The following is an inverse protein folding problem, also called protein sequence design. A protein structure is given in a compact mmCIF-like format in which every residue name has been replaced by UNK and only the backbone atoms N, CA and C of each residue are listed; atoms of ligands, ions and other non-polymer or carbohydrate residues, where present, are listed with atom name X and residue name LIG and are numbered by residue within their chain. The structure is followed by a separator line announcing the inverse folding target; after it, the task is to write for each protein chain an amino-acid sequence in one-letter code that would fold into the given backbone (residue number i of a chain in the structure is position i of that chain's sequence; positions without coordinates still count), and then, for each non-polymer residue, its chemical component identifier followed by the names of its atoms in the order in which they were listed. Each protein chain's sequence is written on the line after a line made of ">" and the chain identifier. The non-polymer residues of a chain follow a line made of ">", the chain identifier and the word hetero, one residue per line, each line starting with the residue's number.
data_IF_270767084586
#
_entry.id   IF_270767084586
#
_cell.length_a   1.000
_cell.length_b   1.000
_cell.length_c   1.000
_cell.angle_alpha   90.00
_cell.angle_beta   90.00
_cell.angle_gamma   90.00
#
_symmetry.space_group_name_H-M   'P 1'
#
loop_
_entity.id
_entity.type
_entity.pdbx_description
1 polymer ?
#
# COMPACT_ATOMS: atom_id res chain seq x y z
N UNK A 1 -39.36 -46.61 -2.98
CA UNK A 1 -38.37 -46.10 -1.95
C UNK A 1 -36.94 -45.64 -2.00
N UNK A 2 -36.92 -46.11 -3.76
CA UNK A 2 -35.08 -45.80 -3.52
C UNK A 2 -34.99 -44.61 -4.66
N UNK A 3 -35.92 -44.19 -4.99
CA UNK A 3 -35.67 -42.79 -6.34
C UNK A 3 -35.78 -41.65 -5.61
N UNK A 4 -36.08 -41.64 -4.11
CA UNK A 4 -36.66 -40.19 -3.67
C UNK A 4 -34.69 -40.00 -3.12
N UNK A 5 -33.88 -40.71 -2.91
CA UNK A 5 -32.86 -40.55 -1.78
C UNK A 5 -31.63 -39.84 -2.96
N UNK A 6 -31.91 -40.40 -4.15
CA UNK A 6 -31.49 -39.76 -5.18
C UNK A 6 -31.32 -38.56 -5.71
N UNK A 7 -32.69 -37.95 -5.51
CA UNK A 7 -32.77 -36.25 -5.50
C UNK A 7 -32.55 -35.63 -4.64
N UNK A 8 -32.52 -36.01 -3.07
CA UNK A 8 -32.19 -35.59 -2.18
C UNK A 8 -30.89 -34.97 -2.23
N UNK A 9 -29.68 -36.31 -2.36
CA UNK A 9 -28.12 -36.02 -2.56
C UNK A 9 -27.48 -34.97 -3.62
N UNK A 10 -28.47 -35.19 -4.90
CA UNK A 10 -28.08 -34.38 -5.99
C UNK A 10 -28.32 -32.66 -5.31
N UNK A 11 -29.71 -32.90 -5.03
CA UNK A 11 -29.61 -31.06 -4.21
C UNK A 11 -28.87 -30.42 -3.31
N UNK A 12 -28.41 -31.40 -2.49
CA UNK A 12 -27.63 -31.20 -0.93
C UNK A 12 -25.89 -30.95 -2.42
N UNK A 13 -25.26 -31.49 -2.86
CA UNK A 13 -24.47 -31.06 -3.61
C UNK A 13 -24.52 -29.97 -4.67
N UNK A 14 -25.83 -29.37 -4.82
CA UNK A 14 -25.08 -28.26 -5.79
C UNK A 14 -25.91 -27.08 -4.78
N UNK A 15 -26.19 -27.58 -4.05
CA UNK A 15 -26.55 -26.09 -2.99
C UNK A 15 -24.81 -26.36 -2.14
N UNK A 16 -24.24 -26.93 -1.91
CA UNK A 16 -22.74 -26.72 -1.49
C UNK A 16 -21.77 -26.10 -2.42
N UNK A 17 -22.26 -26.37 -3.65
CA UNK A 17 -21.46 -25.48 -4.99
C UNK A 17 -21.84 -24.04 -5.19
N UNK A 18 -23.06 -23.64 -4.67
CA UNK A 18 -23.52 -22.04 -4.65
C UNK A 18 -23.08 -21.22 -3.29
N UNK A 19 -22.68 -21.79 -1.91
CA UNK A 19 -21.72 -20.87 -1.14
C UNK A 19 -20.49 -20.58 -1.78
N UNK A 20 -20.91 -18.62 -1.45
CA UNK A 20 -19.95 -17.71 -1.72
C UNK A 20 -18.86 -18.15 -0.89
N UNK A 21 -16.86 -18.29 -1.37
CA UNK A 21 -16.26 -19.20 -0.85
C UNK A 21 -15.57 -18.11 0.28
N UNK A 22 -15.39 -19.03 0.97
CA UNK A 22 -14.17 -18.25 2.43
C UNK A 22 -13.48 -16.95 2.09
N UNK A 23 -13.63 -16.21 2.42
CA UNK A 23 -12.43 -15.37 2.20
C UNK A 23 -10.67 -15.91 2.90
N UNK A 24 -10.25 -16.21 2.06
CA UNK A 24 -8.84 -16.81 2.27
C UNK A 24 -8.00 -15.45 2.29
N UNK A 25 -7.03 -15.36 3.63
CA UNK A 25 -6.27 -14.22 3.63
C UNK A 25 -5.19 -13.94 2.75
N UNK A 26 -5.25 -12.69 1.64
CA UNK A 26 -4.82 -12.52 0.64
C UNK A 26 -3.33 -12.51 0.38
N UNK A 27 -2.37 -12.85 1.88
CA UNK A 27 -0.76 -13.13 1.60
C UNK A 27 -0.89 -14.65 1.69
N UNK A 28 -2.20 -15.57 1.99
CA UNK A 28 -1.78 -17.07 2.11
C UNK A 28 -2.65 -17.53 0.80
N UNK A 29 -3.22 -16.84 0.19
CA UNK A 29 -4.04 -16.80 -1.52
C UNK A 29 -2.86 -16.31 -1.89
N UNK A 30 -2.14 -15.55 -2.07
CA UNK A 30 -1.28 -14.69 -2.84
C UNK A 30 0.24 -16.33 -3.01
N UNK A 31 0.45 -16.80 -2.30
CA UNK A 31 1.66 -17.73 -2.20
C UNK A 31 0.94 -18.89 -2.35
N UNK A 32 0.00 -19.85 -2.04
CA UNK A 32 -0.38 -21.00 -2.61
C UNK A 32 -0.66 -20.82 -4.10
N UNK A 33 -1.07 -19.37 -5.03
CA UNK A 33 -1.38 -19.10 -6.21
C UNK A 33 0.09 -18.96 -7.06
N UNK A 34 1.10 -18.57 -6.05
CA UNK A 34 2.38 -18.23 -7.17
C UNK A 34 2.76 -20.31 -6.93
N UNK A 35 2.67 -20.68 -6.05
CA UNK A 35 2.82 -22.13 -6.28
C UNK A 35 2.40 -22.84 -7.23
N UNK A 36 1.01 -22.70 -7.36
CA UNK A 36 0.02 -23.17 -8.60
C UNK A 36 0.52 -22.75 -9.81
N UNK A 37 0.97 -21.91 -9.97
CA UNK A 37 1.15 -21.43 -11.51
C UNK A 37 3.02 -21.50 -11.58
N UNK A 38 4.04 -21.82 -10.74
CA UNK A 38 5.21 -22.88 -11.22
C UNK A 38 5.02 -24.14 -11.03
N UNK A 39 4.18 -24.41 -10.55
CA UNK A 39 3.78 -26.23 -10.72
C UNK A 39 3.00 -26.39 -12.09
N UNK A 40 2.21 -25.43 -12.64
CA UNK A 40 1.68 -25.43 -13.99
C UNK A 40 2.53 -25.26 -15.02
N UNK A 41 3.54 -24.32 -14.74
CA UNK A 41 5.08 -24.15 -15.56
C UNK A 41 5.74 -25.29 -15.97
N UNK A 42 5.90 -25.88 -15.13
CA UNK A 42 6.72 -27.33 -15.23
C UNK A 42 5.69 -28.40 -15.63
N UNK A 43 4.24 -28.49 -15.67
CA UNK A 43 3.31 -29.15 -15.85
C UNK A 43 3.29 -28.96 -17.74
N UNK A 44 3.33 -27.99 -18.13
CA UNK A 44 2.81 -27.51 -19.34
C UNK A 44 4.17 -27.58 -20.03
N UNK A 45 5.26 -28.02 -19.69
CA UNK A 45 6.58 -28.27 -20.43
C UNK A 45 6.73 -30.34 -19.91
N UNK A 46 5.72 -31.12 -19.46
CA UNK A 46 6.00 -31.81 -19.39
C UNK A 46 6.82 -32.76 -18.15
N UNK A 47 7.03 -31.80 -17.32
CA UNK A 47 7.27 -32.58 -16.14
C UNK A 47 6.73 -32.93 -15.36
N UNK A 48 6.83 -33.88 -14.59
CA UNK A 48 5.86 -34.27 -13.28
C UNK A 48 6.75 -33.55 -12.03
N UNK A 49 4.97 -33.07 -11.33
CA UNK A 49 5.04 -32.27 -10.11
C UNK A 49 4.33 -33.04 -9.30
N UNK A 50 5.09 -32.92 -7.87
CA UNK A 50 4.65 -33.35 -6.88
C UNK A 50 4.63 -31.84 -5.96
N UNK A 51 3.42 -31.53 -5.34
CA UNK A 51 3.59 -30.59 -4.28
C UNK A 51 3.79 -31.15 -2.69
N UNK A 52 4.28 -30.04 -1.89
CA UNK A 52 4.58 -30.28 -0.54
C UNK A 52 5.30 -31.72 -0.17
N UNK A 53 6.51 -32.48 -0.92
CA UNK A 53 6.34 -34.06 -0.42
C UNK A 53 6.95 -33.66 0.64
N UNK A 54 6.72 -34.97 1.30
CA UNK A 54 7.23 -35.15 2.45
C UNK A 54 8.25 -36.01 2.76
N UNK A 55 9.39 -36.29 3.27
CA UNK A 55 10.44 -37.19 3.60
C UNK A 55 11.24 -37.08 4.48
N UNK A 56 11.59 -37.86 5.41
CA UNK A 56 12.71 -37.49 6.26
C UNK A 56 12.88 -36.16 7.20
N UNK A 57 11.71 -35.78 7.61
CA UNK A 57 11.09 -34.30 8.16
C UNK A 57 11.93 -33.26 7.60
N UNK A 58 11.76 -33.59 6.15
CA UNK A 58 11.77 -32.56 4.90
C UNK A 58 10.34 -31.88 4.68
N UNK A 59 10.51 -30.98 4.15
CA UNK A 59 9.06 -30.69 3.42
C UNK A 59 9.41 -29.48 2.12
N UNK A 60 10.37 -29.62 0.93
CA UNK A 60 10.18 -28.24 -0.03
C UNK A 60 9.37 -28.09 -0.44
N UNK A 61 8.62 -27.26 -0.89
CA UNK A 61 8.06 -26.53 -1.62
C UNK A 61 7.44 -27.78 -3.12
N UNK A 62 8.31 -28.27 -3.86
CA UNK A 62 7.84 -29.29 -5.03
C UNK A 62 8.91 -30.52 -5.48
N UNK A 63 8.83 -31.44 -5.45
CA UNK A 63 9.88 -32.51 -6.20
C UNK A 63 9.22 -32.76 -7.78
N UNK A 64 10.24 -31.84 -8.88
CA UNK A 64 10.29 -31.81 -10.20
C UNK A 64 10.75 -32.85 -10.84
N UNK A 65 10.45 -33.88 -11.86
CA UNK A 65 10.75 -34.93 -12.12
C UNK A 65 10.77 -35.30 -13.91
N UNK A 66 11.56 -35.07 -14.50
CA UNK A 66 11.62 -35.05 -16.08
C UNK A 66 12.01 -35.29 -16.97
N UNK A 67 13.09 -35.77 -17.97
CA UNK A 67 13.84 -35.69 -18.52
C UNK A 67 15.21 -36.44 -18.35
N UNK A 68 14.80 -37.25 -17.49
CA UNK A 68 15.86 -38.12 -17.12
C UNK A 68 16.33 -37.54 -15.68
N UNK A 69 15.72 -36.65 -15.32
CA UNK A 69 16.37 -35.68 -13.82
C UNK A 69 15.28 -35.45 -13.05
N UNK A 70 16.14 -35.12 -11.87
CA UNK A 70 14.53 -34.65 -10.77
C UNK A 70 15.38 -33.79 -9.75
N UNK A 71 14.55 -32.99 -9.89
CA UNK A 71 14.66 -31.36 -9.08
C UNK A 71 14.18 -31.45 -7.72
N UNK A 72 14.63 -30.98 -6.79
CA UNK A 72 14.11 -30.27 -5.26
C UNK A 72 13.90 -29.04 -5.73
N UNK A 73 12.53 -28.13 -5.38
CA UNK A 73 12.44 -26.80 -5.70
C UNK A 73 11.72 -26.27 -4.21
N UNK A 74 12.72 -25.14 -4.09
CA UNK A 74 12.04 -24.62 -3.35
C UNK A 74 12.14 -22.94 -3.91
N UNK A 75 11.02 -22.22 -3.64
CA UNK A 75 10.34 -20.98 -4.03
C UNK A 75 10.40 -19.90 -2.76
N UNK A 76 11.07 -18.80 -3.29
CA UNK A 76 10.56 -17.63 -2.37
C UNK A 76 10.21 -16.25 -2.93
N UNK A 77 9.13 -16.11 -2.38
CA UNK A 77 8.32 -14.86 -3.33
C UNK A 77 8.93 -13.00 -2.69
N UNK A 78 9.83 -12.59 -3.60
CA UNK A 78 9.81 -11.56 -3.33
C UNK A 78 8.59 -10.13 -3.28
N UNK A 79 8.73 -9.28 -2.31
CA UNK A 79 7.76 -8.18 -2.77
C UNK A 79 8.01 -6.89 -3.80
N UNK A 80 9.31 -6.99 -4.09
CA UNK A 80 9.70 -6.36 -4.78
C UNK A 80 10.52 -6.66 -6.02
N UNK A 81 11.20 -6.56 -7.57
CA UNK A 81 12.25 -7.04 -8.29
C UNK A 81 13.32 -6.48 -7.89
N UNK A 82 13.60 -6.01 -7.19
CA UNK A 82 15.07 -5.04 -6.89
C UNK A 82 16.02 -5.57 -6.32
N UNK A 83 17.36 -6.19 -6.74
CA UNK A 83 18.42 -6.45 -6.37
C UNK A 83 18.54 -7.27 -4.74
N UNK A 84 18.03 -6.22 -3.81
CA UNK A 84 18.84 -5.87 -2.73
C UNK A 84 17.17 -7.25 -1.89
N UNK A 85 16.34 -7.30 -2.70
CA UNK A 85 14.98 -8.07 -2.10
C UNK A 85 15.64 -9.71 -3.24
N UNK A 86 15.40 -9.62 -4.36
CA UNK A 86 15.97 -11.01 -5.64
C UNK A 86 17.35 -11.87 -4.55
N UNK A 87 18.08 -10.64 -4.65
CA UNK A 87 19.66 -11.97 -4.33
C UNK A 87 19.61 -12.90 -2.66
N UNK A 88 18.97 -11.79 -2.14
CA UNK A 88 18.73 -12.45 -1.11
C UNK A 88 18.06 -13.86 -0.58
N UNK A 89 16.90 -13.31 -0.75
CA UNK A 89 16.11 -14.46 -1.21
C UNK A 89 15.96 -15.50 -2.09
N UNK A 90 17.11 -15.52 -3.27
CA UNK A 90 17.56 -16.81 -3.97
C UNK A 90 18.37 -17.26 -2.81
N UNK A 91 19.38 -16.64 -2.37
CA UNK A 91 20.38 -17.43 -1.80
C UNK A 91 19.85 -18.22 -0.82
N UNK A 92 18.86 -17.92 0.03
CA UNK A 92 18.30 -18.34 0.49
C UNK A 92 17.58 -20.01 0.41
N UNK A 93 16.95 -19.53 -0.64
CA UNK A 93 16.02 -21.16 -1.69
C UNK A 93 17.18 -21.60 -2.39
N UNK A 94 18.18 -21.43 -2.27
CA UNK A 94 19.81 -22.12 -2.40
C UNK A 94 19.92 -22.88 -1.63
N UNK A 95 20.39 -22.26 -0.31
CA UNK A 95 20.90 -22.73 0.79
C UNK A 95 19.55 -23.81 1.42
N UNK A 96 18.38 -23.67 1.28
CA UNK A 96 17.27 -25.09 1.67
C UNK A 96 17.02 -25.69 0.97
N UNK A 97 16.91 -25.77 -0.52
CA UNK A 97 17.31 -26.71 -1.42
C UNK A 97 18.65 -27.49 -1.81
N UNK A 98 19.31 -27.10 -1.47
CA UNK A 98 20.92 -27.72 -0.95
C UNK A 98 20.55 -28.88 -0.13
N UNK A 99 20.13 -28.04 1.15
CA UNK A 99 19.84 -28.84 2.62
C UNK A 99 18.70 -30.17 2.28
N UNK A 100 17.71 -29.78 1.27
CA UNK A 100 17.23 -31.20 0.82
C UNK A 100 17.77 -31.99 -0.22
N UNK A 101 18.11 -31.67 -0.56
CA UNK A 101 18.82 -32.41 -1.96
C UNK A 101 20.00 -33.59 -1.21
N UNK A 102 20.33 -33.01 0.06
CA UNK A 102 21.50 -33.71 0.42
C UNK A 102 20.52 -34.96 0.94
N UNK A 103 19.38 -34.36 2.20
CA UNK A 103 18.36 -35.41 2.77
C UNK A 103 17.59 -36.64 2.00
N UNK A 104 17.51 -35.94 0.92
CA UNK A 104 16.46 -37.13 0.32
C UNK A 104 16.69 -37.87 -0.79
N UNK A 105 16.15 -39.03 -1.04
CA UNK A 105 16.41 -40.17 -1.27
C UNK A 105 17.19 -39.96 -2.54
N UNK A 106 17.90 -40.37 -3.12
CA UNK A 106 18.52 -40.34 -4.64
C UNK A 106 19.11 -38.75 -5.07
N UNK A 107 19.19 -38.10 -4.13
CA UNK A 107 20.01 -36.83 -4.23
C UNK A 107 19.47 -35.55 -5.36
N UNK A 108 18.07 -35.59 -5.45
CA UNK A 108 17.54 -34.39 -6.52
C UNK A 108 18.39 -32.72 -6.76
N UNK A 109 18.69 -33.11 -7.96
CA UNK A 109 19.18 -31.42 -7.78
C UNK A 109 18.17 -30.54 -7.22
N UNK A 110 19.25 -29.31 -6.75
CA UNK A 110 18.56 -28.61 -5.64
C UNK A 110 18.33 -27.60 -6.88
N UNK A 111 17.20 -26.61 -7.06
CA UNK A 111 16.55 -26.00 -7.76
C UNK A 111 16.02 -24.71 -6.93
N UNK A 112 16.32 -23.63 -6.89
CA UNK A 112 16.18 -22.01 -6.00
C UNK A 112 15.10 -21.49 -7.55
N UNK A 113 14.19 -21.40 -6.54
CA UNK A 113 13.18 -20.12 -7.70
C UNK A 113 13.07 -19.04 -6.77
N UNK A 114 12.87 -18.09 -7.39
CA UNK A 114 12.40 -16.61 -6.93
C UNK A 114 11.83 -15.98 -7.69
N UNK A 115 10.17 -15.51 -7.12
CA UNK A 115 9.60 -14.58 -8.11
C UNK A 115 8.54 -13.59 -7.03
N UNK A 116 8.53 -12.56 -8.27
CA UNK A 116 7.54 -11.25 -7.49
C UNK A 116 6.84 -10.66 -9.24
N UNK A 117 6.17 -9.45 -8.88
CA UNK A 117 5.29 -9.23 -9.01
C UNK A 117 5.68 -8.48 -10.97
N UNK A 118 7.01 -7.62 -10.45
CA UNK A 118 8.07 -7.36 -11.55
C UNK A 118 9.09 -7.80 -11.69
N UNK A 119 10.11 -8.22 -12.03
CA UNK A 119 11.61 -8.17 -11.78
C UNK A 119 12.42 -7.67 -13.16
N UNK A 120 13.05 -6.63 -12.80
CA UNK A 120 14.22 -6.12 -14.28
C UNK A 120 14.86 -6.99 -14.90
N UNK A 121 14.91 -7.48 -16.29
CA UNK A 121 15.90 -8.25 -16.59
C UNK A 121 16.94 -8.11 -16.12
N UNK A 122 17.56 -7.28 -16.23
CA UNK A 122 18.96 -6.84 -15.55
C UNK A 122 19.18 -7.36 -14.33
N UNK A 123 18.41 -7.27 -13.48
CA UNK A 123 18.26 -8.54 -12.00
C UNK A 123 18.37 -9.33 -12.00
N UNK A 124 17.24 -10.72 -13.13
CA UNK A 124 17.20 -11.46 -13.60
C UNK A 124 18.35 -12.51 -13.58
N UNK A 125 18.84 -12.07 -14.45
CA UNK A 125 20.39 -11.88 -15.01
C UNK A 125 21.59 -11.45 -14.16
N UNK A 126 21.53 -10.79 -12.92
CA UNK A 126 22.27 -10.77 -12.22
C UNK A 126 22.31 -12.00 -11.30
N UNK A 127 21.21 -11.86 -10.88
CA UNK A 127 21.06 -13.30 -9.79
C UNK A 127 21.31 -14.44 -10.35
N UNK A 128 20.89 -14.55 -11.83
CA UNK A 128 21.26 -15.93 -12.23
C UNK A 128 22.93 -16.08 -12.36
N UNK A 129 23.74 -15.11 -12.61
CA UNK A 129 25.19 -15.18 -12.33
C UNK A 129 25.13 -15.38 -10.90
N UNK A 130 24.86 -14.49 -10.36
CA UNK A 130 25.42 -14.63 -8.66
C UNK A 130 25.46 -16.16 -8.09
N UNK A 131 24.30 -16.73 -8.88
CA UNK A 131 24.23 -17.91 -8.40
C UNK A 131 25.28 -19.39 -8.77
N UNK A 132 25.41 -18.87 -10.44
CA UNK A 132 26.21 -19.62 -11.22
C UNK A 132 28.27 -19.31 -10.44
N UNK A 133 27.97 -18.66 -10.11
CA UNK A 133 29.19 -18.11 -9.19
C UNK A 133 29.24 -18.31 -7.94
N UNK A 134 28.12 -18.31 -7.13
CA UNK A 134 28.46 -19.19 -5.84
C UNK A 134 28.11 -20.58 -5.47
N UNK A 135 26.97 -20.89 -6.22
CA UNK A 135 26.70 -22.18 -5.82
C UNK A 135 26.35 -23.03 -7.50
N UNK A 136 27.29 -23.46 -8.22
CA UNK A 136 27.16 -23.71 -9.59
C UNK A 136 26.30 -25.28 -9.58
N UNK A 137 26.61 -25.72 -8.10
CA UNK A 137 25.39 -26.90 -8.34
C UNK A 137 23.93 -26.77 -8.39
N UNK A 138 23.69 -25.64 -7.61
CA UNK A 138 21.95 -25.18 -7.61
C UNK A 138 21.83 -25.23 -8.97
N UNK A 139 20.31 -25.07 -10.00
CA UNK A 139 19.63 -24.68 -10.54
C UNK A 139 18.79 -23.61 -10.19
N UNK A 140 18.96 -22.71 -11.27
CA UNK A 140 18.11 -21.38 -10.62
C UNK A 140 16.91 -21.09 -11.54
N UNK A 141 15.86 -20.36 -10.52
CA UNK A 141 15.12 -19.49 -11.50
C UNK A 141 14.47 -18.68 -11.52
N UNK A 142 14.42 -17.64 -11.71
CA UNK A 142 13.91 -15.95 -11.92
C UNK A 142 12.60 -15.69 -12.37
N UNK A 143 11.31 -15.56 -12.05
CA UNK A 143 10.37 -15.08 -13.09
C UNK A 143 9.43 -14.16 -12.37
N UNK A 144 8.83 -13.45 -13.71
CA UNK A 144 7.46 -12.18 -12.79
C UNK A 144 6.43 -12.70 -13.25
N UNK A 145 5.14 -11.94 -13.05
CA UNK A 145 3.95 -12.26 -13.13
C UNK A 145 3.57 -11.46 -14.67
N UNK A 146 4.45 -10.61 -15.32
CA UNK A 146 4.30 -9.93 -16.21
C UNK A 146 5.41 -10.88 -17.39
N UNK A 147 5.84 -11.99 -17.23
CA UNK A 147 6.20 -13.15 -18.26
C UNK A 147 7.43 -13.19 -18.47
N UNK A 148 8.49 -12.32 -17.54
CA UNK A 148 9.85 -13.24 -17.65
C UNK A 148 9.78 -14.02 -16.86
N UNK A 149 10.83 -15.25 -17.79
CA UNK A 149 11.15 -16.23 -17.17
C UNK A 149 12.26 -16.68 -17.33
N UNK A 150 13.06 -16.44 -16.40
CA UNK A 150 14.82 -17.37 -16.48
C UNK A 150 15.25 -17.69 -15.93
N UNK A 151 15.63 -19.30 -16.40
CA UNK A 151 16.04 -20.60 -15.68
C UNK A 151 17.23 -20.61 -16.56
N UNK A 152 18.13 -21.75 -15.35
CA UNK A 152 19.24 -21.50 -15.70
C UNK A 152 19.31 -23.11 -15.22
N UNK A 153 20.30 -23.78 -15.59
CA UNK A 153 20.49 -25.26 -15.36
C UNK A 153 19.73 -26.45 -15.89
N UNK A 154 20.47 -27.53 -16.38
CA UNK A 154 20.47 -28.53 -17.48
C UNK A 154 19.48 -29.58 -17.76
N UNK A 155 18.57 -28.81 -18.74
CA UNK A 155 17.72 -29.28 -19.29
C UNK A 155 15.92 -28.15 -19.07
N UNK A 156 16.50 -27.32 -17.72
CA UNK A 156 15.57 -26.19 -17.87
C UNK A 156 15.09 -24.83 -18.63
N UNK A 157 16.15 -25.02 -19.84
CA UNK A 157 15.94 -23.96 -20.61
C UNK A 157 15.33 -23.50 -21.61
N UNK A 158 14.44 -24.33 -21.62
CA UNK A 158 12.83 -24.52 -22.25
C UNK A 158 11.42 -23.64 -21.31
N UNK A 159 12.20 -23.46 -20.31
CA UNK A 159 11.28 -22.93 -19.47
C UNK A 159 11.08 -21.30 -19.77
N UNK A 160 12.69 -20.92 -20.11
CA UNK A 160 13.11 -19.40 -19.75
C UNK A 160 11.98 -18.56 -20.96
N UNK A 161 11.65 -17.55 -21.04
CA UNK A 161 11.03 -16.85 -21.89
C UNK A 161 10.93 -15.67 -21.52
N UNK A 162 11.21 -14.35 -22.74
CA UNK A 162 11.83 -12.91 -22.75
C UNK A 162 9.96 -12.92 -22.47
N UNK A 163 9.75 -11.15 -21.36
CA UNK A 163 8.75 -10.57 -21.40
C UNK A 163 8.25 -10.34 -22.89
N UNK A 164 6.92 -10.61 -22.90
CA UNK A 164 6.14 -10.55 -24.10
C UNK A 164 4.57 -10.37 -23.40
N UNK A 165 3.59 -9.50 -23.84
CA UNK A 165 2.12 -9.50 -23.50
C UNK A 165 1.28 -10.80 -23.62
N UNK A 166 1.97 -11.47 -24.18
CA UNK A 166 1.23 -13.07 -24.41
C UNK A 166 1.31 -14.02 -23.17
N UNK A 167 2.23 -13.39 -23.22
CA UNK A 167 3.10 -14.89 -21.84
C UNK A 167 3.02 -14.03 -20.50
N UNK A 168 2.13 -12.62 -20.36
CA UNK A 168 1.71 -12.96 -18.78
C UNK A 168 1.49 -13.52 -18.53
N UNK A 169 1.42 -13.83 -16.87
CA UNK A 169 0.72 -14.86 -16.57
C UNK A 169 -0.74 -14.16 -15.93
N UNK A 170 -2.22 -14.35 -16.30
CA UNK A 170 -3.08 -14.26 -16.07
C UNK A 170 -3.36 -14.65 -15.08
N UNK A 171 -2.62 -13.97 -14.04
CA UNK A 171 -3.59 -13.73 -12.53
C UNK A 171 -5.03 -13.69 -12.75
N UNK A 172 -6.22 -14.32 -12.18
CA UNK A 172 -7.29 -14.27 -12.10
C UNK A 172 -7.75 -12.29 -11.89
N UNK A 173 -7.98 -11.43 -12.25
CA UNK A 173 -8.07 -10.23 -12.36
C UNK A 173 -8.75 -9.85 -10.20
N UNK A 174 -7.74 -10.88 -9.61
CA UNK A 174 -7.39 -9.60 -8.30
C UNK A 174 -6.24 -8.86 -8.42
N UNK A 175 -5.82 -7.58 -8.72
CA UNK A 175 -5.64 -6.76 -8.30
C UNK A 175 -5.20 -6.56 -6.83
N UNK A 176 -4.64 -7.64 -6.08
CA UNK A 176 -4.20 -7.46 -4.98
C UNK A 176 -2.53 -6.46 -5.09
N UNK A 177 -3.62 -5.42 -5.00
CA UNK A 177 -2.08 -4.26 -4.51
C UNK A 177 -1.67 -4.73 -3.20
N UNK A 178 0.06 -5.04 -3.13
CA UNK A 178 0.30 -5.16 -1.67
C UNK A 178 -0.50 -4.42 -1.29
N UNK A 179 -0.45 -4.99 0.65
CA UNK A 179 -1.66 -4.95 1.19
C UNK A 179 -0.80 -3.14 1.80
N UNK A 180 -1.34 -1.98 1.32
CA UNK A 180 -0.79 -0.76 1.15
C UNK A 180 -1.17 -0.63 2.92
N UNK A 181 -0.32 -0.91 3.41
CA UNK A 181 -0.56 -0.59 5.48
C UNK A 181 -0.82 0.96 5.32
N UNK A 182 -0.43 1.89 4.28
CA UNK A 182 -1.02 3.46 4.50
C UNK A 182 -1.81 3.53 3.57
N UNK A 183 -3.32 3.07 3.25
CA UNK A 183 -3.85 2.96 2.11
C UNK A 183 -4.20 4.92 2.38
N UNK A 184 -5.19 5.34 1.86
CA UNK A 184 -6.09 6.36 2.06
C UNK A 184 -6.96 6.43 3.54
N UNK A 185 -7.89 4.95 3.18
CA UNK A 185 -9.06 4.90 4.72
C UNK A 185 -8.40 4.48 5.86
N UNK A 186 -6.70 3.65 5.56
CA UNK A 186 -6.03 3.42 6.66
C UNK A 186 -5.53 4.55 7.00
N UNK A 187 -4.73 5.10 6.59
CA UNK A 187 -4.65 6.60 7.04
C UNK A 187 -5.90 7.51 7.99
N UNK A 188 -6.79 7.68 7.47
CA UNK A 188 -8.00 8.24 8.42
C UNK A 188 -7.80 7.44 9.23
N UNK A 189 -8.22 6.29 9.10
CA UNK A 189 -8.33 5.34 10.43
C UNK A 189 -7.55 5.15 11.59
N UNK A 190 -5.89 5.55 11.45
CA UNK A 190 -5.24 5.95 11.97
C UNK A 190 -5.22 6.93 12.60
N UNK A 191 -5.35 8.22 12.05
CA UNK A 191 -5.85 9.42 12.87
C UNK A 191 -7.04 9.38 13.38
N UNK A 192 -8.04 8.86 13.59
CA UNK A 192 -8.93 8.62 14.64
C UNK A 192 -8.58 7.77 15.59
N UNK A 193 -7.80 6.77 15.57
CA UNK A 193 -6.99 5.90 16.66
C UNK A 193 -5.91 7.12 17.75
N UNK A 194 -5.26 8.18 16.56
CA UNK A 194 -4.43 8.94 17.40
C UNK A 194 -5.28 9.85 18.06
N UNK A 195 -6.25 10.33 17.17
CA UNK A 195 -7.26 11.47 18.01
C UNK A 195 -7.45 11.64 19.33
N UNK A 196 -7.58 10.97 20.22
CA UNK A 196 -7.70 11.42 21.55
C UNK A 196 -6.41 11.57 22.10
N UNK A 197 -5.01 11.74 22.09
CA UNK A 197 -3.92 12.35 22.20
C UNK A 197 -3.30 13.38 21.36
N UNK A 198 -4.23 13.85 20.43
CA UNK A 198 -4.02 15.14 19.83
C UNK A 198 -5.58 16.05 19.94
N UNK A 199 -4.97 17.36 20.76
CA UNK A 199 -6.06 18.51 20.72
C UNK A 199 -6.72 18.51 19.50
N UNK A 200 -8.20 19.10 19.42
CA UNK A 200 -8.71 18.89 18.26
C UNK A 200 -8.42 20.17 17.75
N UNK A 201 -8.14 20.84 18.39
CA UNK A 201 -7.49 22.18 17.36
C UNK A 201 -6.34 21.86 16.41
N UNK A 202 -5.95 20.96 16.28
CA UNK A 202 -4.62 20.76 15.42
C UNK A 202 -5.12 19.10 14.98
N UNK A 203 -6.41 18.42 14.98
CA UNK A 203 -6.72 17.43 13.78
C UNK A 203 -8.48 17.09 14.54
N UNK A 204 -9.57 17.47 13.07
CA UNK A 204 -10.75 17.44 13.11
C UNK A 204 -10.66 15.69 12.90
N UNK A 205 -11.16 15.09 14.24
CA UNK A 205 -11.67 13.42 14.10
C UNK A 205 -12.49 12.79 14.88
N UNK A 206 -13.38 11.91 15.05
CA UNK A 206 -13.55 11.55 15.85
C UNK A 206 -12.79 10.71 17.15
N UNK A 207 -13.34 11.09 18.21
CA UNK A 207 -12.61 10.78 19.67
C UNK A 207 -12.83 9.72 20.39
N UNK A 208 -12.54 8.52 20.79
CA UNK A 208 -13.74 7.68 21.17
C UNK A 208 -12.16 6.58 21.60
N UNK A 209 -12.59 5.33 22.14
CA UNK A 209 -11.62 4.05 22.49
C UNK A 209 -12.87 2.97 21.91
N UNK A 210 -12.17 2.32 20.89
CA UNK A 210 -12.93 1.54 19.52
C UNK A 210 -13.11 -0.05 20.11
N UNK A 211 -13.94 -1.00 21.09
CA UNK A 211 -13.31 -2.51 20.87
C UNK A 211 -12.96 -3.07 19.79
N UNK A 212 -13.46 -2.78 18.75
CA UNK A 212 -13.23 -3.84 17.80
C UNK A 212 -13.49 -2.72 15.94
N UNK A 213 -12.95 -3.70 15.31
CA UNK A 213 -13.42 -3.18 13.98
C UNK A 213 -14.88 -2.37 13.54
N UNK A 214 -15.94 -3.56 14.33
CA UNK A 214 -17.24 -2.21 13.84
C UNK A 214 -17.39 -1.00 14.34
N UNK A 215 -16.80 -0.62 15.16
CA UNK A 215 -16.89 0.45 16.22
C UNK A 215 -16.08 1.40 15.46
N UNK A 216 -15.05 1.15 14.72
CA UNK A 216 -13.96 1.84 14.52
C UNK A 216 -14.72 2.07 12.85
N UNK A 217 -15.42 1.00 12.12
CA UNK A 217 -16.12 1.34 11.03
C UNK A 217 -17.19 2.69 10.94
N UNK A 218 -17.93 2.54 11.93
CA UNK A 218 -19.16 3.25 12.39
C UNK A 218 -18.42 5.04 12.34
N UNK A 219 -17.54 4.95 13.75
CA UNK A 219 -16.46 6.52 13.41
C UNK A 219 -15.45 6.83 12.48
N UNK A 220 -15.40 5.71 11.42
CA UNK A 220 -14.44 6.15 10.52
C UNK A 220 -15.34 6.61 9.22
N UNK A 221 -17.07 6.35 9.41
CA UNK A 221 -17.75 6.66 8.47
C UNK A 221 -16.97 5.71 7.03
N UNK A 222 -16.68 4.35 7.03
CA UNK A 222 -16.24 3.29 6.29
C UNK A 222 -17.03 1.92 6.25
N UNK A 223 -16.52 1.00 5.44
CA UNK A 223 -17.32 -0.21 5.69
C UNK A 223 -16.92 -1.19 6.80
N UNK A 224 -17.44 -1.51 7.35
CA UNK A 224 -16.95 -3.27 8.84
C UNK A 224 -15.80 -3.30 8.24
N UNK A 225 -15.82 -3.79 6.78
CA UNK A 225 -15.08 -4.99 5.96
C UNK A 225 -13.43 -3.63 5.85
N UNK A 226 -13.69 -2.54 5.48
CA UNK A 226 -12.47 -1.90 5.26
C UNK A 226 -11.82 -1.85 6.98
N UNK A 227 -12.39 -1.58 8.03
CA UNK A 227 -11.62 -1.50 8.96
C UNK A 227 -11.71 -2.61 9.76
N UNK A 228 -11.87 -3.71 9.08
CA UNK A 228 -11.66 -4.96 9.70
C UNK A 228 -10.10 -5.51 9.10
N UNK A 229 -9.87 -5.24 7.66
CA UNK A 229 -9.02 -5.20 7.26
C UNK A 229 -7.78 -4.22 7.54
N UNK A 230 -8.14 -3.13 7.88
CA UNK A 230 -7.51 -2.83 8.59
C UNK A 230 -6.70 -3.11 9.81
N UNK A 231 -7.51 -3.26 10.68
CA UNK A 231 -7.07 -4.08 12.06
C UNK A 231 -6.20 -5.40 12.06
N UNK A 232 -6.70 -5.98 11.08
CA UNK A 232 -5.64 -7.00 10.64
C UNK A 232 -4.82 -6.98 10.32
N UNK A 233 -4.55 -5.86 9.17
CA UNK A 233 -3.37 -5.49 8.73
C UNK A 233 -2.41 -4.92 9.46
N UNK A 234 -2.99 -4.23 10.28
CA UNK A 234 -1.71 -3.51 11.57
C UNK A 234 -1.95 -4.17 12.95
N UNK A 235 -2.56 -5.16 12.95
CA UNK A 235 -2.48 -6.53 14.13
C UNK A 235 -1.06 -7.37 13.69
N UNK A 236 -1.25 -7.92 12.19
CA UNK A 236 -0.18 -8.47 11.61
C UNK A 236 1.57 -7.93 11.70
N UNK A 237 1.47 -6.39 11.42
CA UNK A 237 2.49 -5.75 11.71
C UNK A 237 2.70 -5.50 12.83
N UNK A 238 2.35 -6.00 13.98
CA UNK A 238 2.68 -5.58 15.03
C UNK A 238 2.07 -4.51 15.36
N UNK A 239 1.15 -3.72 15.29
CA UNK A 239 1.18 -1.79 15.29
C UNK A 239 0.06 -1.48 15.88
N UNK A 240 -0.66 -3.00 16.37
CA UNK A 240 -2.26 -2.39 16.94
C UNK A 240 -2.22 -3.70 17.61
N UNK A 241 -2.91 -3.23 18.94
CA UNK A 241 -2.99 -4.82 20.00
C UNK A 241 -4.65 -4.54 19.90
N UNK A 242 -5.67 -5.79 20.39
CA UNK A 242 -7.07 -5.84 20.85
C UNK A 242 -7.25 -6.13 22.27
N UNK A 243 -5.91 -6.76 23.28
CA UNK A 243 -6.38 -7.85 24.20
C UNK A 243 -6.73 -7.35 25.76
N UNK A 244 -7.16 -5.75 25.44
CA UNK A 244 -8.13 -5.04 26.36
C UNK A 244 -9.29 -5.19 26.34
N UNK A 245 -9.86 -5.34 25.36
CA UNK A 245 -11.03 -5.11 24.94
C UNK A 245 -10.76 -3.78 24.02
N UNK A 246 -10.23 -2.67 23.33
CA UNK A 246 -10.10 -1.69 23.06
C UNK A 246 -8.74 -1.59 22.05
N UNK A 247 -8.92 -1.11 20.91
CA UNK A 247 -7.98 -1.10 20.04
C UNK A 247 -6.62 -0.04 20.39
N UNK A 248 -5.77 -0.32 20.64
CA UNK A 248 -4.41 0.57 20.99
C UNK A 248 -3.44 0.39 19.84
N UNK A 249 -2.68 1.44 19.60
CA UNK A 249 -1.69 1.46 19.08
C UNK A 249 -0.63 1.21 19.61
N UNK A 250 0.42 0.15 19.22
CA UNK A 250 1.28 0.06 20.04
C UNK A 250 2.62 0.42 19.09
N UNK A 251 4.15 0.24 19.92
CA UNK A 251 5.12 1.32 18.80
C UNK A 251 5.19 2.07 18.06
N UNK A 252 4.75 3.24 18.78
CA UNK A 252 4.66 4.51 17.49
C UNK A 252 5.24 4.90 16.77
N UNK A 253 6.48 4.96 17.32
CA UNK A 253 8.05 5.82 16.55
C UNK A 253 8.47 4.87 15.39
N UNK A 254 8.00 3.50 15.30
CA UNK A 254 8.37 2.77 14.41
C UNK A 254 7.30 3.05 13.62
N UNK A 255 6.01 2.60 13.74
CA UNK A 255 4.52 3.05 12.68
C UNK A 255 4.90 4.63 12.36
N UNK A 256 5.12 5.65 12.71
CA UNK A 256 5.25 6.76 12.47
C UNK A 256 6.44 6.73 11.62
N UNK A 257 7.46 6.42 11.70
CA UNK A 257 8.43 6.50 10.65
C UNK A 257 8.13 5.71 9.58
N UNK A 258 7.47 4.67 9.30
CA UNK A 258 6.89 3.68 8.16
C UNK A 258 5.92 4.79 7.70
N UNK A 259 5.21 5.62 8.41
CA UNK A 259 3.86 6.39 7.55
C UNK A 259 4.80 7.39 6.72
N UNK A 260 5.68 8.34 7.74
CA UNK A 260 6.31 8.93 6.64
C UNK A 260 7.03 8.60 5.33
N UNK A 261 7.95 7.51 5.50
CA UNK A 261 8.23 6.60 4.68
C UNK A 261 7.95 6.64 3.39
N UNK A 262 6.32 5.91 3.66
CA UNK A 262 4.99 5.34 2.79
C UNK A 262 4.72 6.88 2.15
N UNK A 263 4.75 7.81 2.74
CA UNK A 263 4.31 9.29 2.53
C UNK A 263 5.24 10.13 1.15
N UNK A 264 6.80 9.45 0.97
CA UNK A 264 7.14 9.35 -0.21
C UNK A 264 6.69 9.36 -1.62
N UNK A 265 5.40 9.54 -1.71
CA UNK A 265 4.48 9.59 -2.76
C UNK A 265 4.69 10.46 -3.42
N UNK A 266 4.79 10.93 -4.81
CA UNK A 266 5.04 12.01 -5.99
C UNK A 266 3.44 11.91 -5.67
N UNK A 267 2.90 13.55 -5.35
CA UNK A 267 1.69 13.59 -5.25
C UNK A 267 1.58 14.55 -5.97
N UNK A 268 0.48 15.17 -7.16
CA UNK A 268 -0.20 15.73 -8.40
C UNK A 268 0.30 16.83 -7.89
N UNK A 269 1.30 18.09 -8.32
CA UNK A 269 1.31 19.39 -7.67
C UNK A 269 1.48 19.69 -8.81
N UNK A 270 0.67 20.91 -9.20
CA UNK A 270 0.24 22.04 -10.63
C UNK A 270 0.91 23.15 -9.97
N UNK A 271 1.54 23.64 -10.62
CA UNK A 271 1.77 24.96 -10.75
C UNK A 271 0.89 26.39 -11.03
N UNK A 272 0.32 27.16 -10.06
CA UNK A 272 -0.80 28.34 -10.69
C UNK A 272 -0.12 29.69 -10.27
N UNK A 273 -0.89 30.38 -10.94
CA UNK A 273 -0.26 31.81 -11.11
C UNK A 273 -2.18 32.84 -11.24
N UNK A 274 -1.67 33.77 -10.02
CA UNK A 274 -2.79 34.90 -9.90
C UNK A 274 -2.78 35.46 -11.19
N UNK A 275 -4.06 35.10 -11.31
CA UNK A 275 -4.78 35.82 -12.49
C UNK A 275 -4.58 37.61 -12.61
N UNK A 276 -5.02 38.33 -11.04
CA UNK A 276 -4.16 39.38 -10.90
C UNK A 276 -3.49 39.16 -9.18
N UNK A 277 -2.25 39.78 -9.38
CA UNK A 277 -1.30 39.70 -8.16
C UNK A 277 -1.75 39.78 -6.99
N UNK A 278 -2.03 38.93 -6.18
CA UNK A 278 -2.82 39.11 -4.50
C UNK A 278 -2.04 38.77 -3.82
N UNK A 279 -0.94 37.87 -3.71
CA UNK A 279 -0.21 37.93 -3.05
C UNK A 279 -0.89 36.42 -1.49
N UNK A 280 0.38 36.51 -0.35
CA UNK A 280 -0.50 35.22 0.17
C UNK A 280 -1.68 35.22 1.24
N UNK A 281 -1.65 36.93 1.70
CA UNK A 281 -2.91 37.28 2.19
C UNK A 281 -4.65 36.38 1.57
N UNK A 282 -4.23 36.72 0.45
CA UNK A 282 -5.65 36.94 -0.88
C UNK A 282 -5.80 35.64 -0.47
N UNK A 283 -4.76 34.38 -0.49
CA UNK A 283 -5.13 32.94 -0.60
C UNK A 283 -6.23 32.77 0.34
N UNK A 284 -5.61 33.09 1.41
CA UNK A 284 -6.19 32.78 3.09
C UNK A 284 -7.50 33.10 3.18
N UNK A 285 -8.05 34.70 2.48
CA UNK A 285 -8.89 35.03 2.41
C UNK A 285 -10.01 34.43 1.37
N UNK A 286 -9.64 34.04 0.40
CA UNK A 286 -10.36 33.19 -0.67
C UNK A 286 -10.62 31.63 -0.06
N UNK A 287 -9.59 30.84 0.43
CA UNK A 287 -9.63 30.02 1.28
C UNK A 287 -10.90 30.17 2.33
N UNK A 288 -11.29 31.13 3.03
CA UNK A 288 -11.87 31.74 4.42
C UNK A 288 -13.10 31.51 3.67
N UNK A 289 -13.43 32.29 2.69
CA UNK A 289 -14.82 32.30 1.58
C UNK A 289 -15.32 31.52 1.33
N UNK A 290 -14.54 30.36 0.83
CA UNK A 290 -14.82 29.36 0.03
C UNK A 290 -15.78 28.37 1.06
N UNK A 291 -16.65 27.92 0.07
CA UNK A 291 -17.41 27.13 0.42
C UNK A 291 -17.74 25.41 -0.49
N UNK A 292 -17.49 23.97 0.51
CA UNK A 292 -17.51 22.82 -0.37
C UNK A 292 -19.43 22.40 -0.25
N UNK A 293 -19.72 22.11 -1.25
CA UNK A 293 -20.98 21.46 -0.82
C UNK A 293 -21.43 20.50 -0.02
N UNK A 294 -20.38 19.36 0.73
CA UNK A 294 -20.25 19.51 2.41
C UNK A 294 -21.23 20.29 2.93
N UNK A 295 -20.77 21.36 2.60
CA UNK A 295 -20.75 22.42 3.95
C UNK A 295 -21.97 22.91 3.58
N UNK A 296 -23.06 22.84 2.56
CA UNK A 296 -24.66 23.48 2.00
C UNK A 296 -25.52 22.34 1.90
N UNK A 297 -24.98 21.04 2.99
CA UNK A 297 -26.19 19.85 2.92
C UNK A 297 -27.37 20.56 3.70
N UNK A 298 -27.44 21.40 3.40
CA UNK A 298 -28.90 22.17 4.62
C UNK A 298 -29.14 23.31 3.42
N UNK A 299 -29.10 23.68 2.29
CA UNK A 299 -29.48 24.45 1.94
C UNK A 299 -30.32 23.82 -0.03
N UNK A 300 -31.35 24.47 -0.31
CA UNK A 300 -32.55 23.94 -1.29
C UNK A 300 -32.11 23.10 -2.26
N UNK A 301 -33.33 21.88 -2.72
CA UNK A 301 -32.67 21.33 -3.95
C UNK A 301 -33.10 21.85 -4.75
N UNK A 302 -33.13 23.25 -5.34
CA UNK A 302 -33.21 23.98 -6.39
C UNK A 302 -31.68 24.17 -6.99
N UNK A 303 -30.42 24.46 -6.54
CA UNK A 303 -29.24 24.27 -6.65
C UNK A 303 -28.64 23.08 -7.31
N UNK A 304 -28.99 22.03 -7.21
CA UNK A 304 -28.33 20.42 -7.54
C UNK A 304 -27.66 20.69 -9.00
N UNK A 305 -28.05 21.59 -9.92
CA UNK A 305 -27.51 21.42 -11.40
C UNK A 305 -25.99 21.49 -11.34
N UNK A 306 -25.25 22.63 -10.52
CA UNK A 306 -23.83 22.33 -10.83
C UNK A 306 -23.21 20.90 -10.04
N UNK A 307 -21.73 20.75 -10.77
CA UNK A 307 -21.13 19.43 -9.88
C UNK A 307 -20.63 19.74 -8.91
N UNK A 308 -20.92 19.00 -7.88
CA UNK A 308 -20.68 19.52 -6.39
C UNK A 308 -19.29 19.99 -6.45
N UNK A 309 -19.11 20.82 -5.32
CA UNK A 309 -17.67 21.85 -5.29
C UNK A 309 -16.45 20.67 -4.38
N UNK A 310 -15.47 21.24 -5.20
CA UNK A 310 -14.63 20.36 -4.17
C UNK A 310 -14.32 20.69 -2.99
N UNK A 311 -13.50 19.53 -1.97
CA UNK A 311 -13.38 19.96 -1.04
C UNK A 311 -11.94 21.06 -1.02
N UNK A 312 -11.06 21.56 -0.40
CA UNK A 312 -10.19 22.40 -0.42
C UNK A 312 -9.65 22.72 1.37
N UNK A 313 -8.32 22.86 0.94
CA UNK A 313 -7.67 23.28 2.49
C UNK A 313 -6.16 23.82 2.30
N UNK A 314 -5.52 24.67 3.14
CA UNK A 314 -4.23 25.02 3.05
C UNK A 314 -3.45 23.46 3.28
N UNK A 315 -2.34 23.35 3.26
CA UNK A 315 -1.21 22.68 3.22
C UNK A 315 0.07 23.28 3.22
N UNK A 316 0.71 21.64 3.96
CA UNK A 316 2.45 22.39 4.22
C UNK A 316 2.91 23.63 5.30
N UNK A 317 3.74 24.24 4.74
CA UNK A 317 4.09 25.45 5.53
C UNK A 317 3.17 26.59 5.62
N UNK A 318 2.01 26.84 4.62
CA UNK A 318 1.12 27.52 5.08
C UNK A 318 0.48 27.10 6.04
N UNK A 319 -0.57 25.66 6.29
CA UNK A 319 -0.98 25.02 7.09
C UNK A 319 0.25 25.17 8.60
N UNK A 320 1.20 24.88 8.67
CA UNK A 320 2.23 25.12 9.80
C UNK A 320 2.06 26.56 10.60
N UNK A 321 1.88 27.50 9.23
CA UNK A 321 1.85 29.08 9.86
C UNK A 321 0.30 29.02 10.49
N UNK A 322 -0.90 29.04 10.07
CA UNK A 322 -1.72 28.97 10.24
C UNK A 322 -2.10 28.35 11.47
N UNK A 323 -1.43 27.21 12.41
CA UNK A 323 -1.12 26.91 13.67
C UNK A 323 -0.32 27.76 14.62
N UNK A 324 0.25 28.97 13.98
CA UNK A 324 1.22 29.31 15.04
C UNK A 324 2.80 28.41 14.76
N UNK A 325 2.89 27.87 14.13
CA UNK A 325 4.66 27.24 14.45
C UNK A 325 5.21 26.99 13.08
N UNK A 326 4.77 28.26 11.91
CA UNK A 326 5.73 28.41 10.78
C UNK A 326 6.96 29.21 10.78
N UNK A 327 7.82 28.21 10.20
CA UNK A 327 9.26 28.66 10.89
C UNK A 327 10.16 28.47 9.32
N UNK A 328 9.42 27.88 8.17
CA UNK A 328 10.01 28.42 7.12
C UNK A 328 8.98 29.11 6.50
N UNK A 329 10.13 29.98 5.74
CA UNK A 329 9.36 31.49 5.03
C UNK A 329 9.93 31.46 3.46
N UNK A 330 9.30 32.32 2.56
CA UNK A 330 9.92 32.22 1.36
C UNK A 330 9.60 31.21 0.38
N UNK A 331 9.29 30.09 0.75
CA UNK A 331 8.88 29.11 0.02
C UNK A 331 7.37 29.33 -0.61
N UNK A 332 7.02 29.04 -1.59
CA UNK A 332 5.39 29.20 -2.42
C UNK A 332 4.35 28.45 -1.96
N UNK A 333 3.24 29.04 -1.52
CA UNK A 333 1.72 28.45 -0.78
C UNK A 333 1.55 27.54 -1.45
N UNK A 334 0.98 26.19 -0.31
CA UNK A 334 0.55 25.39 -1.00
C UNK A 334 -1.19 24.85 -1.11
N UNK A 335 -1.84 24.54 -1.79
CA UNK A 335 -3.19 24.52 -1.54
C UNK A 335 -3.54 23.14 -1.88
N UNK A 336 -4.33 22.36 -1.02
CA UNK A 336 -4.51 21.36 -1.43
C UNK A 336 -6.78 21.51 -2.32
N UNK A 337 -6.92 20.37 -3.01
CA UNK A 337 -7.50 20.69 -4.01
C UNK A 337 -8.21 19.24 -4.37
N UNK A 338 -9.79 19.05 -3.92
CA UNK A 338 -9.98 17.57 -3.77
C UNK A 338 -9.76 16.81 -5.15
N UNK A 339 -9.99 17.70 -6.07
CA UNK A 339 -9.93 17.68 -8.20
C UNK A 339 -10.20 18.89 -8.61
N UNK A 340 -9.40 18.73 -9.82
CA UNK A 340 -9.29 19.87 -10.52
C UNK A 340 -10.76 20.63 -10.84
N UNK A 341 -10.71 21.58 -10.76
CA UNK A 341 -11.85 22.31 -11.35
C UNK A 341 -11.57 23.90 -11.49
N UNK A 342 -12.38 24.04 -12.85
CA UNK A 342 -11.65 25.54 -13.71
C UNK A 342 -12.60 26.69 -12.80
N UNK A 343 -14.29 25.95 -12.21
CA UNK A 343 -14.94 27.47 -11.71
C UNK A 343 -14.23 27.86 -10.39
N UNK A 344 -13.80 26.79 -9.49
CA UNK A 344 -13.24 27.18 -8.28
C UNK A 344 -11.60 27.67 -8.47
N UNK A 345 -11.22 27.68 -9.29
CA UNK A 345 -9.77 27.79 -10.01
C UNK A 345 -10.16 29.74 -10.25
N UNK A 346 -11.55 29.84 -10.63
CA UNK A 346 -11.76 30.85 -10.89
C UNK A 346 -12.30 32.23 -9.82
N UNK A 347 -12.39 31.67 -9.00
CA UNK A 347 -13.16 31.75 -7.96
C UNK A 347 -12.02 32.08 -6.85
N UNK A 348 -10.98 31.19 -7.15
CA UNK A 348 -10.20 31.50 -6.32
C UNK A 348 -9.15 32.53 -7.33
N UNK A 349 -9.25 33.20 -8.38
CA UNK A 349 -8.31 33.84 -9.06
C UNK A 349 -6.96 33.83 -9.37
N UNK A 350 -7.15 31.69 -9.89
CA UNK A 350 -5.78 31.31 -10.18
C UNK A 350 -5.89 31.13 -11.39
N UNK A 351 -5.14 31.15 -11.76
CA UNK A 351 -4.42 30.13 -14.16
C UNK A 351 -3.86 28.92 -13.17
N UNK A 352 -3.92 28.25 -14.76
CA UNK A 352 -2.80 26.51 -14.45
C UNK A 352 -2.12 26.60 -15.52
N UNK A 353 -1.63 27.57 -16.42
CA UNK A 353 -0.59 28.13 -17.17
C UNK A 353 0.48 28.16 -16.93
N UNK A 354 1.03 28.49 -15.94
CA UNK A 354 1.96 28.56 -15.23
C UNK A 354 3.38 27.45 -15.78
N UNK A 355 4.37 27.99 -16.12
CA UNK A 355 5.83 27.31 -16.28
C UNK A 355 6.16 27.12 -13.97
N UNK A 356 6.65 26.07 -14.03
CA UNK A 356 7.39 25.99 -12.72
C UNK A 356 8.09 26.96 -11.86
N UNK A 357 8.83 27.96 -12.66
CA UNK A 357 9.79 28.75 -12.70
C UNK A 357 9.30 30.36 -11.96
N UNK A 358 7.64 30.44 -12.77
CA UNK A 358 7.10 31.60 -12.80
C UNK A 358 5.97 31.64 -11.80
N UNK A 359 6.06 30.12 -11.09
CA UNK A 359 4.38 29.95 -10.41
C UNK A 359 4.32 30.70 -8.99
N UNK A 360 3.13 31.50 -9.03
CA UNK A 360 2.85 31.84 -7.47
C UNK A 360 2.47 31.24 -6.28
N UNK A 361 2.11 29.78 -6.38
CA UNK A 361 1.47 28.88 -5.72
C UNK A 361 1.47 27.46 -6.12
N UNK A 362 1.42 26.30 -5.89
CA UNK A 362 1.17 25.32 -5.93
C UNK A 362 -0.59 24.53 -5.81
N UNK A 363 -1.16 24.10 -6.33
CA UNK A 363 -2.14 22.96 -6.63
C UNK A 363 -1.93 21.76 -5.65
N UNK A 364 -2.42 21.11 -4.86
CA UNK A 364 -2.19 19.31 -5.01
C UNK A 364 -3.45 18.95 -4.86
N UNK A 365 -3.15 17.59 -5.49
CA UNK A 365 -4.55 16.98 -5.90
C UNK A 365 -4.03 15.73 -4.93
N UNK A 366 -4.42 15.46 -4.30
CA UNK A 366 -4.03 14.06 -3.06
C UNK A 366 -4.58 12.77 -3.75
N UNK A 367 -3.91 11.93 -3.65
CA UNK A 367 -4.14 10.53 -4.10
C UNK A 367 -5.50 10.05 -2.53
N UNK A 368 -4.22 10.71 -1.52
CA UNK A 368 -5.22 9.82 0.03
C UNK A 368 -5.84 11.09 0.50
N UNK A 369 -7.21 11.29 -0.74
CA UNK A 369 -8.40 12.16 -0.49
C UNK A 369 -8.89 12.13 0.64
N UNK A 370 -9.49 11.27 1.01
CA UNK A 370 -10.00 10.92 2.53
C UNK A 370 -9.64 11.30 3.75
N UNK A 371 -7.96 10.99 3.78
CA UNK A 371 -7.33 11.03 4.70
C UNK A 371 -6.87 12.71 5.13
N UNK A 372 -7.19 13.27 3.99
CA UNK A 372 -6.57 14.49 3.96
C UNK A 372 -7.82 15.48 4.52
N UNK A 373 -9.16 15.04 3.69
CA UNK A 373 -10.38 16.45 3.96
C UNK A 373 -10.71 16.22 4.90
N UNK A 374 -10.97 14.60 5.54
CA UNK A 374 -11.77 14.50 6.77
C UNK A 374 -11.21 15.01 7.44
N UNK A 375 -9.88 15.28 8.42
CA UNK A 375 -9.11 15.81 9.45
C UNK A 375 -8.84 16.93 9.31
N UNK A 376 -9.45 17.99 8.57
CA UNK A 376 -8.96 19.83 7.94
C UNK A 376 -10.26 20.00 9.98
N UNK A 377 -9.11 21.04 10.07
CA UNK A 377 -9.61 22.00 10.82
C UNK A 377 -9.60 23.36 10.35
N UNK A 378 -10.63 23.73 11.31
CA UNK A 378 -10.65 25.42 10.82
C UNK A 378 -9.95 26.55 11.93
N UNK A 379 -9.08 27.21 11.50
CA UNK A 379 -8.45 28.18 11.80
C UNK A 379 -8.98 29.44 11.54
N UNK A 380 -9.10 30.06 12.67
CA UNK A 380 -9.84 31.78 12.27
C UNK A 380 -11.14 31.41 10.65
N UNK A 381 -11.50 30.36 10.55
CA UNK A 381 -12.24 30.11 9.62
C UNK A 381 -11.97 29.91 8.61
N UNK A 382 -10.22 29.52 8.14
CA UNK A 382 -9.54 29.18 7.12
C UNK A 382 -9.67 27.41 7.12
N UNK A 383 -10.12 26.67 6.13
CA UNK A 383 -9.90 25.52 6.69
C UNK A 383 -8.24 24.79 6.10
N UNK A 384 -7.61 23.90 7.20
CA UNK A 384 -6.33 23.75 7.09
C UNK A 384 -6.12 22.13 7.39
N UNK A 385 -5.02 21.82 6.47
CA UNK A 385 -5.42 20.23 6.82
C UNK A 385 -4.63 20.00 8.21
N UNK A 386 -4.86 18.86 8.65
CA UNK A 386 -4.29 18.68 9.98
C UNK A 386 -2.97 18.37 10.45
N UNK A 387 -2.60 18.42 11.57
CA UNK A 387 -0.94 18.71 12.01
C UNK A 387 -0.61 17.01 11.65
N UNK A 388 -1.13 15.94 11.39
CA UNK A 388 -0.22 14.84 11.30
C UNK A 388 -0.24 14.36 10.07
N UNK A 389 -0.89 15.48 8.62
CA UNK A 389 -0.70 15.84 7.66
C UNK A 389 0.58 16.72 7.11
N UNK A 390 0.37 17.80 7.92
CA UNK A 390 0.92 18.83 8.12
C UNK A 390 2.68 18.41 8.23
N UNK A 391 2.77 17.32 8.73
CA UNK A 391 3.92 17.06 9.39
C UNK A 391 4.77 16.08 8.30
N UNK A 392 3.80 15.05 7.70
CA UNK A 392 4.20 14.51 7.02
C UNK A 392 4.36 14.54 5.75
N UNK A 393 3.92 15.68 5.13
CA UNK A 393 3.91 16.55 3.61
C UNK A 393 5.73 17.66 4.17
N UNK A 394 5.75 18.03 5.34
CA UNK A 394 6.69 19.01 4.95
C UNK A 394 8.09 18.13 5.28
N UNK A 395 7.68 16.69 6.14
CA UNK A 395 9.26 16.15 6.56
C UNK A 395 9.96 15.73 5.04
N UNK A 396 8.80 15.56 4.41
CA UNK A 396 9.64 15.91 2.70
C UNK A 396 10.11 16.35 1.96
N UNK A 397 9.52 17.76 2.45
CA UNK A 397 10.05 19.05 1.59
C UNK A 397 11.43 19.45 1.25
N UNK A 398 12.18 19.11 0.35
CA UNK A 398 13.36 20.08 -0.15
C UNK A 398 14.04 21.29 0.97
N UNK A 399 12.63 22.53 1.02
CA UNK A 399 12.99 23.50 1.46
C UNK A 399 13.09 23.61 3.17
N UNK A 400 14.42 23.02 3.96
CA UNK A 400 13.96 22.87 5.27
C UNK A 400 13.15 22.42 6.08
N UNK A 401 11.85 21.28 5.44
CA UNK A 401 11.18 20.67 5.17
C UNK A 401 11.27 19.69 6.96
N UNK A 402 12.24 19.34 6.51
CA UNK A 402 12.77 18.37 8.24
C UNK A 402 13.42 19.30 8.98
N UNK A 403 13.48 19.98 9.25
CA UNK A 403 13.65 21.21 10.72
C UNK A 403 12.17 22.17 11.25
N UNK A 404 11.17 22.66 9.97
CA UNK A 404 9.85 22.47 10.20
C UNK A 404 9.15 21.09 10.98
N UNK A 405 9.43 19.97 10.65
CA UNK A 405 8.92 18.98 10.90
C UNK A 405 8.88 18.19 12.02
N UNK A 406 10.68 18.91 12.38
CA UNK A 406 11.38 18.50 14.04
C UNK A 406 10.64 20.16 15.04
N UNK A 407 10.49 21.06 14.56
CA UNK A 407 9.48 22.04 15.00
C UNK A 407 8.02 20.97 15.74
N UNK A 408 7.43 20.63 14.55
CA UNK A 408 5.94 20.29 14.71
C UNK A 408 6.31 19.19 15.84
N UNK A 409 6.99 17.89 15.58
CA UNK A 409 7.27 17.31 16.35
C UNK A 409 7.52 17.32 18.00
N UNK A 410 8.81 18.41 18.70
CA UNK A 410 8.95 18.64 19.65
C UNK A 410 7.47 19.80 20.21
N UNK A 411 6.71 20.43 19.83
CA UNK A 411 5.87 21.30 19.97
C UNK A 411 4.63 20.70 20.07
N UNK A 412 4.00 19.39 19.66
CA UNK A 412 2.55 19.39 19.47
C UNK A 412 2.49 17.97 19.43
N UNK A 413 3.60 16.92 18.85
CA UNK A 413 2.85 15.86 18.45
C UNK A 413 4.16 14.55 19.48
N UNK A 414 4.96 15.28 20.52
CA UNK A 414 6.21 14.72 20.89
C UNK A 414 5.64 14.34 22.58
N UNK A 415 4.78 15.34 23.08
CA UNK A 415 3.92 15.58 24.24
C UNK A 415 2.65 14.54 24.04
N UNK A 416 2.13 14.63 22.69
CA UNK A 416 0.77 13.57 22.42
C UNK A 416 0.87 12.46 22.58
N UNK A 417 2.10 11.70 21.73
CA UNK A 417 2.23 10.44 21.32
C UNK A 417 3.33 9.74 22.23
N UNK A 418 4.37 10.59 22.66
CA UNK A 418 5.77 9.65 23.37
C UNK A 418 5.18 9.69 25.20
N UNK A 419 4.11 10.27 25.25
CA UNK A 419 3.40 10.19 26.84
C UNK A 419 3.11 9.09 27.30
N UNK A 420 2.94 7.73 26.09
CA UNK A 420 2.07 6.57 26.39
C UNK A 420 3.21 5.08 26.69
N UNK A 421 4.43 5.12 26.71
CA UNK A 421 4.82 4.03 27.21
C UNK A 421 4.63 3.89 28.84
N UNK A 422 3.98 3.19 29.23
CA UNK A 422 4.00 2.69 31.15
C UNK A 422 5.45 2.24 31.23
#
# INVERSE_FOLDING_TARGET
>A
MAMIINVAMIITMAVVKSMPGRYRNPSIANEAQLGRVVANLFREEGWKVVEEPREKNVAPDFLVSGRGKKFVVELKRASEGRKDRVIPLLSQAALEATHYSRVMHGHPVPLAIVAANRIPESVAEEAKQFVRERAPEVAVGVLDLEGLRLFAGHGLESLSSARRPQNAIRAPNVRARAPQLFSDLNQWMLKILLAPRIPDVYLSAPRGHYQGASQLAEAAGVSVMSAFRFVEEFSKEGFLESGSGVLRLVRLGELLNRWVAASQRRVLEIPMRWVLHRGKKALWSAARSYRSDEAMSSANPADQLSSPRPRLCLGLFEAAEAFDIGFVHGVKPYLYLERLNAEVLKDLGLSGNAEEEVADLYVRIPGNRESVFRGVVRKDGVPVSDILQVWLDVSQHPSRGKEQADLIWRRILSSALESSEP
#
